data_IF_065484261051
#
_entry.id   IF_065484261051
#
_cell.length_a   1.000
_cell.length_b   1.000
_cell.length_c   1.000
_cell.angle_alpha   90.00
_cell.angle_beta   90.00
_cell.angle_gamma   90.00
#
_symmetry.space_group_name_H-M   'P 1'
#
loop_
_entity.id
_entity.type
_entity.pdbx_description
1 polymer ?
#
# COMPACT_ATOMS: atom_id res chain seq x y z
N UNK A 1 29.48 6.19 -2.65
CA UNK A 1 29.42 6.29 -1.26
C UNK A 1 28.78 5.24 -0.52
N UNK A 2 28.54 4.52 0.28
CA UNK A 2 27.34 3.79 1.39
C UNK A 2 26.47 4.29 2.36
N UNK A 3 25.46 4.22 2.95
CA UNK A 3 24.84 4.48 3.91
C UNK A 3 25.71 4.10 5.08
N UNK A 4 25.89 5.17 6.30
CA UNK A 4 26.31 4.66 7.31
C UNK A 4 26.21 3.26 8.00
N UNK A 5 26.89 2.68 7.89
CA UNK A 5 27.00 0.91 8.61
C UNK A 5 27.04 0.66 9.88
N UNK A 6 26.90 1.88 10.78
CA UNK A 6 26.85 2.11 12.10
C UNK A 6 26.28 1.18 12.92
N UNK A 7 25.06 0.52 12.26
CA UNK A 7 23.97 -0.40 12.47
C UNK A 7 24.23 -1.57 11.90
N UNK A 8 23.77 -3.05 13.00
CA UNK A 8 23.94 -4.13 13.15
C UNK A 8 23.40 -4.65 11.02
N UNK A 9 23.83 -5.28 10.77
CA UNK A 9 23.72 -5.68 10.05
C UNK A 9 24.19 -7.41 9.58
N UNK A 10 23.07 -7.96 9.89
CA UNK A 10 23.47 -9.46 10.41
C UNK A 10 23.49 -10.47 8.91
N UNK A 11 22.88 -10.07 7.93
CA UNK A 11 22.95 -10.93 6.83
C UNK A 11 24.26 -10.53 6.12
N UNK A 12 24.48 -8.82 6.01
CA UNK A 12 25.42 -8.43 4.89
C UNK A 12 26.92 -8.47 5.74
N UNK A 13 27.34 -8.84 7.01
CA UNK A 13 28.39 -8.54 7.75
C UNK A 13 29.60 -8.77 6.89
N UNK A 14 29.69 -9.72 6.07
CA UNK A 14 30.30 -10.16 5.29
C UNK A 14 30.65 -9.22 4.30
N UNK A 15 29.86 -8.96 3.52
CA UNK A 15 30.02 -7.60 2.16
C UNK A 15 30.69 -6.53 2.53
N UNK A 16 30.05 -6.24 4.18
CA UNK A 16 30.79 -4.82 5.11
C UNK A 16 32.08 -5.38 5.31
N UNK A 17 32.55 -6.35 5.80
CA UNK A 17 34.19 -6.11 5.76
C UNK A 17 34.65 -7.01 4.88
N UNK A 18 34.28 -7.05 3.55
CA UNK A 18 34.95 -7.11 2.23
C UNK A 18 35.23 -5.56 1.97
N UNK A 19 34.30 -4.77 1.90
CA UNK A 19 34.56 -3.63 1.47
C UNK A 19 35.46 -2.72 2.54
N UNK A 20 35.41 -2.77 3.98
CA UNK A 20 36.55 -2.34 4.82
C UNK A 20 37.80 -2.88 4.96
N UNK A 21 38.00 -4.06 4.27
CA UNK A 21 39.20 -4.60 3.48
C UNK A 21 39.62 -3.75 2.27
N UNK A 22 38.58 -3.76 1.79
CA UNK A 22 39.01 -3.26 0.48
C UNK A 22 39.72 -1.51 0.46
N UNK A 23 39.52 -0.76 1.20
CA UNK A 23 39.25 0.35 1.75
C UNK A 23 40.52 0.37 2.66
N UNK A 24 40.79 -0.31 3.48
CA UNK A 24 42.25 -0.65 3.94
C UNK A 24 43.20 -1.07 3.27
N UNK A 25 43.19 -1.88 2.37
CA UNK A 25 43.95 -2.05 1.17
C UNK A 25 44.48 -1.19 0.13
N UNK A 26 43.76 -0.49 -0.46
CA UNK A 26 43.49 0.40 -1.39
C UNK A 26 43.85 1.73 -1.43
N UNK A 27 44.37 2.16 -1.76
CA UNK A 27 44.94 4.24 -1.92
C UNK A 27 43.55 4.80 -2.15
N UNK A 28 43.07 5.83 -1.16
CA UNK A 28 42.13 6.78 -1.13
C UNK A 28 42.47 7.43 -2.44
N UNK A 29 42.76 7.43 -3.30
CA UNK A 29 43.00 8.02 -4.73
C UNK A 29 42.66 7.07 -5.67
N UNK A 30 42.41 5.53 -5.21
CA UNK A 30 41.73 4.79 -6.11
C UNK A 30 40.18 4.41 -6.08
N UNK A 31 39.01 5.46 -5.76
CA UNK A 31 38.36 5.36 -5.53
C UNK A 31 37.21 4.28 -6.32
N UNK A 32 37.94 3.92 -7.92
CA UNK A 32 37.05 3.29 -8.11
C UNK A 32 37.28 1.42 -7.93
N UNK A 33 38.32 1.28 -7.15
CA UNK A 33 38.77 0.02 -7.04
C UNK A 33 38.24 -0.67 -6.23
N UNK A 34 37.30 -0.49 -5.48
CA UNK A 34 35.85 -1.20 -4.65
C UNK A 34 34.58 -0.96 -5.15
N UNK A 35 34.57 -0.80 -6.04
CA UNK A 35 33.15 -0.87 -7.02
C UNK A 35 32.60 -1.89 -6.54
N UNK A 36 33.47 -2.96 -7.16
CA UNK A 36 32.66 -4.22 -7.37
C UNK A 36 32.31 -5.17 -5.95
N UNK A 37 32.60 -4.28 -4.97
CA UNK A 37 32.64 -4.81 -3.18
C UNK A 37 31.52 -4.47 -3.05
N UNK A 38 31.69 -2.86 -3.61
CA UNK A 38 30.32 -1.80 -3.29
C UNK A 38 29.00 -2.50 -3.67
N UNK A 39 28.98 -2.85 -4.99
CA UNK A 39 27.80 -3.34 -5.55
C UNK A 39 27.62 -4.31 -4.74
N UNK A 40 28.33 -5.09 -4.50
CA UNK A 40 27.61 -6.63 -4.20
C UNK A 40 27.26 -6.25 -2.58
N UNK A 41 27.62 -5.37 -1.94
CA UNK A 41 27.34 -4.65 -0.57
C UNK A 41 25.81 -3.80 -0.44
N UNK A 42 25.57 -3.24 -1.84
CA UNK A 42 24.72 -2.45 -2.21
C UNK A 42 23.10 -3.33 -1.90
N UNK A 43 23.44 -4.58 -2.99
CA UNK A 43 22.55 -5.87 -3.32
C UNK A 43 22.41 -6.03 -1.96
N UNK A 44 23.21 -6.39 -1.23
CA UNK A 44 22.57 -7.40 -0.15
C UNK A 44 21.66 -6.30 1.00
N UNK A 45 22.05 -5.17 0.73
CA UNK A 45 21.32 -4.25 1.87
C UNK A 45 19.91 -3.98 0.83
N UNK A 46 19.58 -4.34 -0.25
CA UNK A 46 18.49 -4.00 -0.80
C UNK A 46 17.55 -5.36 -0.50
N UNK A 47 18.28 -6.70 -0.54
CA UNK A 47 17.65 -7.80 0.01
C UNK A 47 17.42 -7.89 1.61
N UNK A 48 18.12 -7.33 2.34
CA UNK A 48 17.77 -7.34 3.86
C UNK A 48 16.86 -6.40 4.13
N UNK A 49 16.55 -4.58 2.97
CA UNK A 49 15.75 -4.60 3.65
C UNK A 49 14.07 -4.75 2.78
N UNK A 50 14.46 -5.52 1.85
CA UNK A 50 13.06 -5.77 1.32
C UNK A 50 12.33 -6.89 2.48
N UNK A 51 13.28 -8.02 2.68
CA UNK A 51 12.91 -9.26 3.99
C UNK A 51 12.28 -8.63 4.74
N UNK A 52 12.75 -7.39 5.61
CA UNK A 52 12.26 -6.52 6.65
C UNK A 52 10.77 -5.94 6.55
N UNK A 53 11.11 -5.17 5.21
CA UNK A 53 9.56 -4.71 4.88
C UNK A 53 8.70 -5.62 4.70
N UNK A 54 8.97 -7.15 4.13
CA UNK A 54 8.11 -7.80 3.86
C UNK A 54 7.48 -8.63 5.09
N UNK A 55 8.23 -8.38 6.17
CA UNK A 55 8.03 -8.82 7.53
C UNK A 55 7.27 -7.79 8.38
N UNK A 56 7.83 -6.68 8.16
CA UNK A 56 6.53 -5.42 8.79
C UNK A 56 5.47 -5.59 8.00
N UNK A 57 5.03 -5.53 6.87
CA UNK A 57 3.77 -5.51 6.04
C UNK A 57 2.79 -7.08 6.55
N UNK A 58 3.57 -7.60 6.42
CA UNK A 58 3.10 -9.38 6.56
C UNK A 58 1.36 -9.05 7.39
N UNK A 59 1.32 -8.58 8.56
CA UNK A 59 0.46 -8.24 9.16
C UNK A 59 -0.89 -6.76 8.71
N UNK A 60 -0.22 -6.42 7.59
CA UNK A 60 -0.46 -4.64 7.83
C UNK A 60 -2.10 -4.79 7.29
N UNK A 61 -2.33 -5.47 6.47
CA UNK A 61 -3.96 -5.66 6.12
C UNK A 61 -5.18 -6.39 6.99
N UNK A 62 -4.70 -7.03 7.83
CA UNK A 62 -5.18 -7.80 8.93
C UNK A 62 -5.45 -6.20 10.04
N UNK A 63 -4.30 -5.80 10.86
CA UNK A 63 -3.98 -4.27 11.22
C UNK A 63 -5.09 -3.87 10.93
N UNK A 64 -5.25 -3.16 9.29
CA UNK A 64 -6.29 -2.05 8.90
C UNK A 64 -7.70 -2.70 9.00
N UNK A 65 -7.86 -3.76 8.78
CA UNK A 65 -9.10 -4.47 8.76
C UNK A 65 -9.60 -4.00 10.04
N UNK A 66 -9.20 -4.79 11.11
CA UNK A 66 -9.58 -4.66 12.63
C UNK A 66 -9.52 -3.43 12.89
N UNK A 67 -8.47 -2.26 12.58
CA UNK A 67 -8.99 -0.63 12.91
C UNK A 67 -10.55 -0.39 12.25
N UNK A 68 -10.94 -0.72 11.01
CA UNK A 68 -11.89 -0.45 10.45
C UNK A 68 -12.91 -1.27 11.02
N UNK A 69 -13.03 -2.43 11.55
CA UNK A 69 -14.10 -3.18 12.11
C UNK A 69 -14.28 -2.21 13.26
N UNK A 70 -13.59 -1.99 13.98
CA UNK A 70 -13.09 -1.39 15.69
C UNK A 70 -14.00 -0.20 15.57
N UNK A 71 -13.50 0.59 14.25
CA UNK A 71 -14.37 2.25 14.08
C UNK A 71 -15.35 1.53 13.70
N UNK A 72 -16.14 1.00 12.82
CA UNK A 72 -17.59 0.56 12.41
C UNK A 72 -18.27 0.22 13.81
N UNK A 73 -17.67 -0.86 14.68
CA UNK A 73 -18.10 -0.82 15.93
C UNK A 73 -18.21 0.37 16.89
N UNK A 74 -17.22 1.15 17.03
CA UNK A 74 -17.49 2.35 17.54
C UNK A 74 -18.56 3.27 17.06
N UNK A 75 -18.71 3.72 16.38
CA UNK A 75 -19.78 4.38 15.30
C UNK A 75 -20.79 4.16 15.21
N UNK A 76 -21.40 2.65 15.09
CA UNK A 76 -23.01 2.22 15.65
C UNK A 76 -23.35 2.53 14.26
N UNK A 77 -22.46 2.69 13.33
CA UNK A 77 -23.53 2.44 11.85
C UNK A 77 -23.44 0.63 11.69
N UNK A 78 -24.47 0.26 11.84
CA UNK A 78 -24.60 -0.95 12.07
C UNK A 78 -24.88 -1.97 10.40
N UNK A 79 -25.14 -0.64 9.61
CA UNK A 79 -25.31 -1.09 8.19
C UNK A 79 -24.82 0.17 7.80
N UNK A 80 -24.41 -0.27 6.16
CA UNK A 80 -24.33 0.80 5.02
C UNK A 80 -25.41 1.59 4.54
N UNK A 81 -24.75 2.70 4.05
CA UNK A 81 -26.06 3.91 3.73
C UNK A 81 -26.98 3.20 2.73
N UNK A 82 -25.75 2.71 1.94
CA UNK A 82 -27.37 1.47 0.71
C UNK A 82 -28.00 0.98 1.46
N UNK A 83 -27.72 -0.19 2.40
CA UNK A 83 -28.69 -0.88 3.13
C UNK A 83 -29.35 -0.46 4.26
N UNK A 84 -29.22 0.96 4.95
CA UNK A 84 -30.20 2.08 5.08
C UNK A 84 -31.10 2.29 4.48
N UNK A 85 -31.02 2.81 3.53
CA UNK A 85 -31.57 3.13 2.12
C UNK A 85 -32.46 2.06 1.71
N UNK A 86 -32.16 1.09 1.52
CA UNK A 86 -32.97 -0.03 0.80
C UNK A 86 -33.89 -0.61 1.78
N UNK A 87 -33.66 -0.13 3.43
CA UNK A 87 -35.30 -0.15 4.38
C UNK A 87 -35.51 0.90 4.76
N UNK A 88 -35.77 2.12 4.44
CA UNK A 88 -36.16 2.85 4.25
C UNK A 88 -37.54 3.51 3.36
N UNK A 89 -38.59 3.64 4.25
CA UNK A 89 -39.96 3.51 3.96
C UNK A 89 -39.85 4.68 2.64
N UNK A 90 -39.58 5.71 2.84
CA UNK A 90 -39.71 7.25 2.25
C UNK A 90 -38.64 6.69 0.35
N UNK A 91 -37.83 6.33 1.06
CA UNK A 91 -36.96 5.90 -0.31
C UNK A 91 -37.36 4.93 -1.02
N UNK A 92 -38.24 4.52 -0.68
CA UNK A 92 -38.99 3.01 -1.50
C UNK A 92 -40.11 3.80 -2.33
N UNK A 93 -40.63 4.52 -1.36
CA UNK A 93 -41.87 5.18 -1.84
C UNK A 93 -41.01 6.40 -3.36
N UNK A 94 -40.13 6.64 -3.04
CA UNK A 94 -39.77 7.68 -4.07
C UNK A 94 -39.32 7.09 -5.44
N UNK A 95 -38.69 5.77 -5.47
CA UNK A 95 -38.53 4.41 -5.95
C UNK A 95 -39.73 4.29 -6.58
N UNK A 96 -40.54 3.77 -6.10
CA UNK A 96 -41.75 3.75 -6.73
C UNK A 96 -42.50 4.92 -7.60
N UNK A 97 -42.26 6.13 -7.11
CA UNK A 97 -42.95 7.23 -7.82
C UNK A 97 -42.14 7.51 -8.92
N UNK A 98 -40.84 7.22 -9.16
CA UNK A 98 -39.56 7.56 -10.00
C UNK A 98 -40.39 6.72 -11.02
N UNK A 99 -40.44 5.32 -10.71
CA UNK A 99 -40.94 4.13 -12.06
C UNK A 99 -41.91 4.48 -12.43
N UNK A 100 -43.33 4.70 -11.75
CA UNK A 100 -44.47 5.23 -12.39
C UNK A 100 -44.10 6.70 -13.47
N UNK A 101 -43.30 7.69 -12.79
CA UNK A 101 -43.07 8.64 -13.51
C UNK A 101 -42.80 8.16 -15.27
N UNK A 102 -41.36 7.24 -15.24
CA UNK A 102 -41.11 6.75 -16.10
C UNK A 102 -42.04 5.87 -17.20
N UNK A 103 -42.84 5.05 -16.46
CA UNK A 103 -43.50 4.30 -17.51
C UNK A 103 -44.66 5.18 -17.71
N UNK A 104 -45.55 6.17 -17.27
CA UNK A 104 -46.19 7.19 -17.55
C UNK A 104 -45.67 8.41 -18.66
N UNK A 105 -44.74 8.42 -18.60
CA UNK A 105 -44.29 9.62 -19.53
C UNK A 105 -42.61 8.77 -20.43
N UNK A 106 -43.05 7.68 -20.90
CA UNK A 106 -41.79 7.19 -21.35
C UNK A 106 -40.72 7.98 -22.51
N UNK A 107 -41.25 9.09 -22.96
CA UNK A 107 -40.90 9.93 -23.90
C UNK A 107 -40.17 10.76 -23.51
N UNK A 108 -40.63 10.66 -22.01
CA UNK A 108 -39.45 12.60 -21.12
C UNK A 108 -38.17 11.81 -21.09
N UNK A 109 -37.71 10.42 -20.68
CA UNK A 109 -36.63 10.00 -19.64
C UNK A 109 -35.88 9.05 -21.20
N UNK A 110 -36.03 9.21 -22.30
CA UNK A 110 -35.70 8.87 -23.73
C UNK A 110 -34.52 9.95 -23.42
N UNK A 111 -33.23 9.41 -22.88
CA UNK A 111 -31.97 10.31 -23.84
C UNK A 111 -31.80 10.26 -24.87
N UNK A 112 -31.86 11.54 -25.75
CA UNK A 112 -31.40 11.59 -26.88
C UNK A 112 -30.15 11.01 -27.04
N UNK A 113 -29.77 10.19 -27.48
CA UNK A 113 -28.75 9.67 -27.98
C UNK A 113 -28.31 9.83 -29.53
N UNK A 114 -28.28 11.16 -29.40
CA UNK A 114 -28.36 11.68 -30.82
C UNK A 114 -26.47 11.05 -31.34
N UNK A 115 -26.88 10.23 -32.20
CA UNK A 115 -25.55 9.68 -33.22
C UNK A 115 -25.90 10.45 -34.06
#
# INVERSE_FOLDING_TARGET
MHPPLDRPHPDCQKEIDALRYCHATNSKLKFWACNETKFVLDRCFQEEKQNMLTEMNKDFDEKRQREEDAFKDAVGHTVSFDDYLKNDKEYKDALKKAEIRKTSNPNQYKNSAHS
#
